data_IF_016265253149
#
_entry.id   IF_016265253149
#
_cell.length_a   1.000
_cell.length_b   1.000
_cell.length_c   1.000
_cell.angle_alpha   90.00
_cell.angle_beta   90.00
_cell.angle_gamma   90.00
#
_symmetry.space_group_name_H-M   'P 1'
#
loop_
_entity.id
_entity.type
_entity.pdbx_description
1 polymer ?
#
# COMPACT_ATOMS: atom_id res chain seq x y z
N UNK A 1 6.89 21.85 15.36
CA UNK A 1 8.54 21.98 15.46
C UNK A 1 8.67 21.41 13.77
N UNK A 2 9.51 21.52 13.39
CA UNK A 2 10.66 21.15 11.97
C UNK A 2 12.13 20.00 12.90
N UNK A 3 12.00 18.61 12.27
CA UNK A 3 12.98 18.01 13.48
C UNK A 3 14.25 17.73 11.89
N UNK A 4 15.31 18.13 12.14
CA UNK A 4 16.57 17.38 11.69
C UNK A 4 17.42 16.83 12.07
N UNK A 5 18.03 15.70 11.83
CA UNK A 5 19.37 15.68 12.52
C UNK A 5 20.32 15.02 11.47
N UNK A 6 21.50 14.96 11.99
CA UNK A 6 22.79 13.91 11.43
C UNK A 6 23.73 13.51 11.72
N UNK A 7 24.53 12.44 11.71
CA UNK A 7 25.03 11.66 12.56
C UNK A 7 26.57 12.23 12.64
N UNK A 8 27.18 12.73 13.60
CA UNK A 8 28.58 12.52 14.18
C UNK A 8 29.48 11.11 14.24
N UNK A 9 28.91 10.42 15.00
CA UNK A 9 30.08 9.32 14.96
C UNK A 9 28.58 7.69 14.85
N UNK A 10 29.62 6.75 14.31
CA UNK A 10 28.32 5.54 14.17
C UNK A 10 28.63 5.12 15.32
N UNK A 11 27.92 4.30 16.12
CA UNK A 11 28.24 3.20 16.81
C UNK A 11 29.02 2.02 16.84
N UNK A 12 29.37 1.05 17.41
CA UNK A 12 29.47 -0.20 17.13
C UNK A 12 28.04 -1.35 17.28
N UNK A 13 27.34 -0.75 18.09
CA UNK A 13 25.92 -1.62 18.54
C UNK A 13 26.37 -2.13 19.74
N UNK A 14 27.16 -2.35 20.50
CA UNK A 14 27.86 -3.05 21.74
C UNK A 14 27.36 -2.74 22.99
N UNK A 15 26.72 -2.02 23.31
CA UNK A 15 25.59 -1.39 24.23
C UNK A 15 25.10 0.04 24.60
N UNK A 16 24.79 0.34 25.25
CA UNK A 16 24.35 1.71 25.87
C UNK A 16 25.42 2.86 25.72
N UNK A 17 26.70 2.64 25.76
CA UNK A 17 28.23 3.68 25.86
C UNK A 17 28.82 2.90 24.50
N UNK A 18 28.53 2.39 23.37
CA UNK A 18 28.68 2.13 21.62
C UNK A 18 27.40 2.70 21.12
N UNK A 19 26.52 3.79 21.55
CA UNK A 19 25.74 4.37 20.46
C UNK A 19 26.24 5.05 19.68
N UNK A 20 25.41 5.79 18.57
CA UNK A 20 25.73 6.70 17.73
C UNK A 20 26.07 8.13 18.13
N UNK A 21 26.67 8.98 18.14
CA UNK A 21 26.28 10.36 18.37
C UNK A 21 25.49 11.05 16.88
N UNK A 22 24.51 11.87 17.41
CA UNK A 22 23.61 12.85 16.90
C UNK A 22 23.78 14.04 16.81
N UNK A 23 23.83 14.44 16.25
CA UNK A 23 23.43 16.77 16.17
C UNK A 23 22.30 16.53 15.49
N UNK A 24 21.21 17.20 16.37
CA UNK A 24 19.95 17.30 16.29
C UNK A 24 19.26 18.78 16.38
N UNK A 25 18.73 19.47 15.50
CA UNK A 25 18.48 20.58 16.06
C UNK A 25 16.43 20.44 15.41
N UNK A 26 16.04 21.59 16.39
CA UNK A 26 14.68 21.86 15.45
C UNK A 26 14.20 23.24 15.63
N UNK A 27 13.19 23.60 15.12
CA UNK A 27 12.92 25.10 14.63
C UNK A 27 11.16 24.57 14.71
N UNK A 28 11.19 26.00 15.15
CA UNK A 28 8.74 26.17 15.03
C UNK A 28 8.47 25.98 13.58
N UNK A 29 7.59 25.76 13.27
CA UNK A 29 6.80 25.58 12.22
C UNK A 29 6.59 26.51 11.53
N UNK A 30 5.84 27.68 12.60
CA UNK A 30 5.85 29.03 12.62
C UNK A 30 7.02 29.79 11.70
N UNK A 31 7.98 30.03 12.88
CA UNK A 31 9.77 30.43 12.40
C UNK A 31 10.08 30.00 10.86
N UNK A 32 10.00 28.64 10.35
CA UNK A 32 10.33 28.20 9.27
C UNK A 32 9.16 28.56 8.07
N UNK A 33 8.64 28.83 8.44
CA UNK A 33 7.24 29.31 7.69
C UNK A 33 7.58 30.95 7.33
N UNK A 34 7.38 31.68 8.20
CA UNK A 34 7.57 32.90 8.23
C UNK A 34 9.37 33.25 7.32
N UNK A 35 10.34 32.68 7.61
CA UNK A 35 11.20 32.49 6.98
C UNK A 35 11.11 32.32 5.64
N UNK A 36 10.41 31.40 4.89
CA UNK A 36 10.29 30.76 3.44
C UNK A 36 9.66 31.88 2.72
N UNK A 37 8.01 32.04 3.65
CA UNK A 37 7.34 33.62 3.30
C UNK A 37 8.02 34.57 3.12
N UNK A 38 9.02 35.05 3.55
CA UNK A 38 9.51 36.16 3.33
C UNK A 38 10.70 35.91 2.33
N UNK A 39 11.15 34.91 2.37
CA UNK A 39 12.27 34.87 0.61
C UNK A 39 10.93 34.56 -0.48
N UNK A 40 10.07 33.80 -0.32
CA UNK A 40 8.82 34.18 -1.60
C UNK A 40 8.63 35.28 -1.65
N UNK A 41 8.41 36.31 -1.23
CA UNK A 41 8.29 37.71 -1.43
C UNK A 41 9.38 38.24 -2.29
N UNK A 42 10.63 37.91 -2.75
CA UNK A 42 11.65 38.00 -3.50
C UNK A 42 11.78 36.96 -4.37
N UNK A 43 10.70 36.16 -5.22
CA UNK A 43 10.75 35.18 -5.68
C UNK A 43 11.71 33.95 -5.31
N UNK A 44 12.25 34.14 -4.43
CA UNK A 44 13.15 33.21 -4.16
C UNK A 44 12.92 31.50 -3.33
N UNK A 45 12.98 30.50 -3.55
CA UNK A 45 12.44 29.02 -3.03
C UNK A 45 13.83 28.77 -2.66
N UNK A 46 13.98 28.56 -0.99
CA UNK A 46 15.16 27.83 -0.92
C UNK A 46 15.23 26.51 -0.57
N UNK A 47 16.66 25.77 -1.70
CA UNK A 47 16.76 24.62 -1.66
C UNK A 47 17.42 23.87 -0.49
N UNK A 48 17.55 24.46 0.46
CA UNK A 48 18.26 24.19 1.61
C UNK A 48 18.35 25.65 3.15
N UNK A 49 17.57 24.89 3.99
CA UNK A 49 17.97 26.07 5.10
C UNK A 49 18.18 25.40 6.48
N UNK A 50 19.15 25.72 7.01
CA UNK A 50 20.26 25.10 7.80
C UNK A 50 20.61 26.45 9.15
N UNK A 51 21.37 26.06 10.09
CA UNK A 51 21.85 26.94 10.80
C UNK A 51 22.84 27.55 10.39
N UNK A 52 23.48 28.71 10.90
CA UNK A 52 24.23 29.45 10.70
C UNK A 52 26.25 29.22 10.93
N UNK A 53 26.05 28.71 11.93
CA UNK A 53 27.17 28.08 12.18
C UNK A 53 27.59 26.77 11.89
N UNK A 54 26.82 26.18 10.88
CA UNK A 54 27.21 24.93 10.05
C UNK A 54 27.24 25.80 8.58
N UNK A 55 26.73 26.50 8.35
CA UNK A 55 27.53 27.73 7.20
C UNK A 55 28.79 27.97 7.22
N UNK A 56 29.03 28.43 8.50
CA UNK A 56 30.51 29.03 8.19
C UNK A 56 31.64 27.33 8.70
N UNK A 57 31.13 26.21 9.27
CA UNK A 57 32.02 24.92 9.02
C UNK A 57 32.06 24.73 7.48
N UNK A 58 30.51 24.94 6.06
CA UNK A 58 30.78 24.39 4.76
C UNK A 58 32.01 25.10 4.12
N UNK A 59 32.41 26.41 4.86
CA UNK A 59 33.34 27.14 4.21
C UNK A 59 34.89 26.79 4.37
N UNK A 60 34.59 26.19 5.88
CA UNK A 60 36.11 25.98 6.71
C UNK A 60 36.18 24.42 5.98
N UNK A 61 35.54 23.33 5.87
CA UNK A 61 35.63 22.14 5.46
C UNK A 61 36.02 22.62 3.62
N UNK A 62 35.81 23.34 2.80
CA UNK A 62 36.20 23.74 1.72
C UNK A 62 37.67 23.83 1.59
N UNK A 63 38.47 24.89 2.24
CA UNK A 63 39.81 25.65 2.30
C UNK A 63 40.65 25.33 3.58
N UNK A 64 40.34 24.68 4.63
CA UNK A 64 40.80 24.69 5.51
C UNK A 64 41.85 23.76 6.37
N UNK A 65 40.18 22.66 6.28
CA UNK A 65 40.70 21.50 6.50
C UNK A 65 41.55 20.78 7.69
N UNK A 66 41.63 20.62 8.67
CA UNK A 66 42.83 20.02 9.62
C UNK A 66 42.30 18.66 10.29
N UNK A 67 43.17 17.94 10.47
CA UNK A 67 42.85 16.57 11.81
C UNK A 67 42.30 17.52 13.44
N UNK A 68 42.78 18.56 13.79
CA UNK A 68 42.71 19.14 14.71
C UNK A 68 41.38 19.38 15.21
N UNK A 69 41.03 19.56 16.79
CA UNK A 69 40.03 19.95 17.08
C UNK A 69 39.94 22.04 16.88
N UNK A 70 39.05 22.14 16.31
CA UNK A 70 39.11 23.43 15.91
C UNK A 70 37.60 24.50 16.38
N UNK A 71 37.74 25.68 16.74
CA UNK A 71 36.34 26.25 16.70
C UNK A 71 36.37 27.06 15.95
N UNK A 72 35.34 27.66 15.27
CA UNK A 72 34.82 28.77 14.22
C UNK A 72 33.94 29.31 14.91
N UNK A 73 34.21 30.85 14.94
CA UNK A 73 33.24 31.76 15.39
C UNK A 73 33.09 32.85 14.35
N UNK A 74 31.74 33.05 14.34
CA UNK A 74 30.93 34.16 13.67
C UNK A 74 30.74 35.31 14.32
N UNK A 75 31.22 36.29 14.53
CA UNK A 75 30.99 37.56 15.56
C UNK A 75 30.01 38.77 15.01
N UNK A 76 29.00 38.06 14.65
CA UNK A 76 27.92 39.26 13.75
C UNK A 76 27.45 40.71 14.81
N UNK A 77 26.90 41.24 14.30
CA UNK A 77 26.52 42.56 15.40
C UNK A 77 25.68 42.26 16.23
N UNK A 78 24.14 41.39 16.35
CA UNK A 78 23.50 40.96 17.40
C UNK A 78 23.71 39.58 18.22
N UNK A 79 24.28 38.71 17.55
CA UNK A 79 24.73 37.22 17.89
C UNK A 79 25.78 36.67 17.64
N UNK A 80 26.65 36.17 17.77
CA UNK A 80 27.66 35.41 17.58
C UNK A 80 27.33 33.60 17.33
N UNK A 81 28.34 33.17 16.61
CA UNK A 81 27.75 31.60 16.53
C UNK A 81 28.97 30.97 16.49
N UNK A 82 29.10 30.11 17.48
CA UNK A 82 30.41 29.07 17.33
C UNK A 82 29.93 27.67 17.16
N UNK A 83 30.88 27.23 16.33
CA UNK A 83 30.70 26.06 15.63
C UNK A 83 32.13 24.97 16.35
N UNK A 84 32.58 24.13 16.96
CA UNK A 84 33.36 23.08 17.18
C UNK A 84 33.60 22.26 16.52
N UNK A 85 34.42 21.73 15.87
CA UNK A 85 34.94 20.92 14.31
C UNK A 85 35.66 20.15 15.03
N UNK A 86 35.81 18.83 15.38
CA UNK A 86 36.74 17.62 15.82
C UNK A 86 36.74 16.58 14.53
N UNK A 87 38.32 16.10 14.23
CA UNK A 87 38.26 15.27 13.23
C UNK A 87 37.59 15.51 12.08
N UNK A 88 37.61 16.51 11.46
CA UNK A 88 36.47 17.36 10.10
C UNK A 88 34.95 17.19 10.63
N UNK A 89 34.52 17.19 11.65
CA UNK A 89 33.15 16.61 12.03
C UNK A 89 32.64 17.96 12.63
N UNK A 90 31.76 18.61 12.44
CA UNK A 90 31.27 19.80 13.34
C UNK A 90 29.92 18.81 14.33
N UNK A 91 30.28 19.64 16.27
CA UNK A 91 29.97 18.31 17.19
C UNK A 91 29.19 19.44 18.02
N UNK A 92 29.34 20.28 18.29
CA UNK A 92 29.25 21.11 18.95
C UNK A 92 29.10 22.60 18.45
N UNK A 93 27.24 23.21 18.90
CA UNK A 93 27.21 24.36 18.38
C UNK A 93 26.82 24.99 19.10
N UNK A 94 26.81 26.40 19.19
CA UNK A 94 26.15 27.40 19.99
C UNK A 94 26.00 28.62 19.87
N UNK A 95 24.86 29.20 20.17
CA UNK A 95 24.52 30.63 19.82
C UNK A 95 24.40 31.32 21.23
N UNK A 96 25.91 32.75 20.73
CA UNK A 96 25.76 33.80 21.77
C UNK A 96 24.57 34.93 21.62
N UNK A 97 23.52 35.51 22.13
CA UNK A 97 23.14 36.60 21.82
C UNK A 97 23.84 38.34 22.43
N UNK A 98 24.71 37.48 21.58
CA UNK A 98 25.66 39.21 21.82
C UNK A 98 26.28 39.38 20.49
N UNK A 99 27.35 40.47 20.37
CA UNK A 99 28.14 40.84 19.08
C UNK A 99 28.39 42.26 19.03
N UNK A 100 28.78 42.61 17.93
CA UNK A 100 29.37 44.20 17.75
C UNK A 100 28.37 44.98 18.43
N UNK A 101 27.13 45.07 18.34
CA UNK A 101 26.44 45.59 19.05
C UNK A 101 26.24 46.06 20.61
N UNK A 102 27.03 45.20 21.49
CA UNK A 102 27.77 45.37 22.98
C UNK A 102 28.72 46.47 22.55
N UNK A 103 29.43 46.01 21.90
CA UNK A 103 30.34 47.19 21.68
C UNK A 103 30.30 48.71 21.60
N UNK A 104 29.15 49.02 20.77
CA UNK A 104 28.31 49.86 20.06
C UNK A 104 27.47 50.47 20.81
N UNK A 105 27.00 49.99 21.97
CA UNK A 105 26.55 50.39 22.97
C UNK A 105 26.86 50.67 24.30
N UNK A 106 28.12 50.24 23.99
CA UNK A 106 29.09 50.75 25.12
C UNK A 106 30.23 51.95 24.74
N UNK A 107 30.36 52.02 23.83
CA UNK A 107 30.53 53.55 23.27
C UNK A 107 29.73 54.48 23.39
N UNK A 108 28.52 54.24 22.84
CA UNK A 108 27.61 55.29 22.74
C UNK A 108 27.16 55.82 24.55
N UNK A 109 27.27 54.40 25.34
CA UNK A 109 26.66 55.10 26.52
C UNK A 109 28.06 55.67 27.67
N UNK A 110 29.21 55.03 27.49
CA UNK A 110 30.62 55.99 27.60
C UNK A 110 30.89 57.27 26.96
N UNK A 111 30.73 57.73 25.91
CA UNK A 111 30.68 58.96 25.02
C UNK A 111 29.33 59.60 25.19
N UNK A 112 28.48 59.37 25.36
CA UNK A 112 27.32 60.05 25.57
C UNK A 112 26.90 60.41 24.20
N UNK A 113 27.12 59.83 22.57
CA UNK A 113 26.60 59.71 21.64
C UNK A 113 25.58 58.91 21.52
N UNK A 114 25.23 59.60 19.77
CA UNK A 114 24.38 58.12 19.37
C UNK A 114 24.43 56.92 19.03
N UNK A 115 23.70 56.09 18.63
CA UNK A 115 24.09 54.75 18.14
C UNK A 115 24.89 54.27 16.70
N UNK A 116 24.23 55.05 16.12
CA UNK A 116 24.71 55.52 14.62
C UNK A 116 26.14 56.04 14.60
N UNK A 117 26.51 57.17 15.60
CA UNK A 117 27.74 57.95 15.33
C UNK A 117 28.62 56.72 16.52
N UNK A 118 28.33 56.30 17.14
CA UNK A 118 29.20 54.93 17.97
C UNK A 118 29.16 54.04 17.08
N UNK A 119 28.46 53.82 16.41
CA UNK A 119 28.98 52.38 15.54
C UNK A 119 30.41 53.13 14.45
N UNK A 120 30.00 54.10 13.69
CA UNK A 120 31.08 55.00 13.20
C UNK A 120 32.72 54.65 13.58
N UNK A 121 32.21 55.24 14.69
CA UNK A 121 33.82 55.21 15.86
C UNK A 121 34.13 54.27 15.85
N UNK A 122 33.77 53.11 16.53
CA UNK A 122 33.91 51.57 16.23
C UNK A 122 34.58 51.06 15.09
N UNK A 123 34.10 51.64 13.85
CA UNK A 123 34.38 51.01 12.32
C UNK A 123 35.82 52.02 12.20
N UNK A 124 35.78 52.98 12.70
CA UNK A 124 36.91 54.11 11.98
C UNK A 124 37.88 53.84 12.61
N UNK A 125 37.60 54.27 14.34
CA UNK A 125 39.17 54.20 15.22
C UNK A 125 39.13 53.33 16.34
N UNK A 126 38.50 51.79 15.96
CA UNK A 126 37.83 51.14 16.66
C UNK A 126 39.91 50.02 16.84
N UNK A 127 39.73 49.83 18.19
CA UNK A 127 41.16 49.37 17.85
C UNK A 127 41.33 48.45 19.28
N UNK A 128 41.94 47.46 19.33
CA UNK A 128 41.91 47.03 20.88
C UNK A 128 43.53 46.86 21.17
N UNK A 129 44.34 47.42 21.79
CA UNK A 129 45.29 47.18 22.55
C UNK A 129 46.07 46.39 23.56
N UNK A 130 46.81 45.41 23.18
CA UNK A 130 47.23 43.85 23.43
C UNK A 130 48.73 44.31 24.31
N UNK A 131 49.35 44.99 24.04
CA UNK A 131 50.76 45.35 24.65
C UNK A 131 50.60 46.88 25.15
N UNK A 132 51.09 47.07 26.28
CA UNK A 132 52.13 48.69 26.75
C UNK A 132 52.99 48.98 25.55
N UNK A 133 52.65 49.15 24.72
CA UNK A 133 53.34 50.27 23.56
C UNK A 133 53.36 51.43 24.08
N UNK A 134 53.96 52.08 24.73
CA UNK A 134 54.22 53.19 25.50
C UNK A 134 54.10 54.62 24.49
N UNK A 135 52.90 54.57 23.55
CA UNK A 135 52.28 55.66 23.17
C UNK A 135 51.42 55.96 23.03
N UNK A 136 51.16 57.39 24.33
CA UNK A 136 51.03 58.54 24.85
C UNK A 136 49.85 58.85 23.86
N UNK A 137 49.02 58.44 23.11
CA UNK A 137 47.59 58.70 22.82
C UNK A 137 46.12 58.23 23.88
N UNK A 138 45.79 59.10 24.22
CA UNK A 138 44.99 59.19 25.47
C UNK A 138 43.17 58.90 25.03
N UNK A 139 43.24 58.69 23.86
CA UNK A 139 41.92 58.91 23.10
C UNK A 139 42.03 57.22 22.80
N UNK A 140 43.15 56.64 22.46
CA UNK A 140 43.23 55.56 21.59
C UNK A 140 43.13 54.38 23.24
N UNK A 141 43.79 54.60 24.63
CA UNK A 141 43.85 53.98 25.39
C UNK A 141 42.34 53.93 25.62
N UNK A 142 42.02 55.18 26.01
CA UNK A 142 39.94 55.38 26.06
C UNK A 142 39.09 54.24 25.25
N UNK A 143 39.36 54.39 24.09
CA UNK A 143 38.33 53.70 23.06
C UNK A 143 38.63 52.53 23.37
N UNK A 144 40.54 51.93 23.48
CA UNK A 144 40.41 50.25 23.77
C UNK A 144 39.77 50.05 24.62
N UNK A 145 39.87 50.38 25.91
CA UNK A 145 39.35 50.28 27.58
C UNK A 145 37.78 50.19 27.28
N UNK A 146 37.04 50.97 26.53
CA UNK A 146 35.42 50.82 26.11
C UNK A 146 35.32 49.55 25.54
N UNK A 147 35.79 49.13 24.23
CA UNK A 147 35.89 47.99 23.56
C UNK A 147 35.82 46.95 24.04
N UNK A 148 37.07 46.60 24.86
CA UNK A 148 37.10 45.96 25.49
C UNK A 148 36.18 45.10 26.98
N UNK A 149 36.00 46.39 27.28
CA UNK A 149 34.57 46.44 28.74
C UNK A 149 33.26 46.14 27.43
N UNK A 150 33.01 46.33 26.65
CA UNK A 150 31.86 45.83 25.30
C UNK A 150 32.21 44.32 24.99
N UNK A 151 33.07 43.97 25.08
CA UNK A 151 33.40 42.35 25.21
C UNK A 151 33.41 41.81 26.25
N UNK A 152 33.63 42.00 27.05
CA UNK A 152 33.72 41.57 28.08
C UNK A 152 32.95 40.12 28.91
N UNK A 153 31.23 40.92 28.60
CA UNK A 153 30.40 39.71 28.55
C UNK A 153 30.34 38.66 27.51
N UNK A 154 30.80 39.05 26.73
CA UNK A 154 30.54 37.75 25.69
C UNK A 154 32.16 36.87 25.69
N UNK A 155 33.22 37.45 25.99
CA UNK A 155 34.40 36.43 26.35
C UNK A 155 33.79 35.93 27.75
N UNK A 156 33.05 36.00 28.23
CA UNK A 156 33.17 35.40 29.63
C UNK A 156 32.04 34.06 28.89
N UNK A 157 31.25 34.20 28.51
CA UNK A 157 29.98 33.23 28.00
C UNK A 157 31.02 32.34 27.00
N UNK A 158 31.86 32.72 25.91
CA UNK A 158 32.54 32.46 25.10
C UNK A 158 34.07 31.14 25.60
N UNK A 159 34.40 31.53 26.73
CA UNK A 159 35.19 30.66 28.15
C UNK A 159 34.40 29.93 28.32
N UNK A 160 33.53 30.18 28.91
CA UNK A 160 32.53 28.95 29.40
C UNK A 160 32.19 27.75 28.63
N UNK A 161 32.03 28.26 26.97
CA UNK A 161 31.32 27.27 25.96
C UNK A 161 32.48 26.20 25.58
N UNK A 162 34.00 26.97 25.43
CA UNK A 162 35.02 26.52 24.84
C UNK A 162 35.32 25.06 26.20
N UNK A 163 35.48 25.66 27.30
CA UNK A 163 35.71 24.72 28.60
C UNK A 163 34.56 23.91 28.78
N UNK A 164 33.24 23.83 28.71
CA UNK A 164 32.06 23.11 29.00
C UNK A 164 32.33 22.07 27.36
N UNK A 165 33.06 22.25 26.41
CA UNK A 165 33.17 21.29 25.57
C UNK A 165 34.74 20.34 25.80
N UNK A 166 35.17 21.20 26.46
CA UNK A 166 36.78 20.33 26.60
C UNK A 166 36.41 19.62 27.70
N UNK A 167 35.39 20.24 28.73
CA UNK A 167 35.05 18.87 29.72
C UNK A 167 34.49 17.40 29.52
N UNK A 168 33.84 18.09 28.40
CA UNK A 168 32.62 16.89 28.27
C UNK A 168 32.98 16.25 26.72
N UNK A 169 34.07 16.41 26.58
CA UNK A 169 34.41 15.74 25.27
C UNK A 169 36.30 14.84 25.74
N UNK A 170 36.83 15.34 26.43
CA UNK A 170 38.21 15.54 26.56
C UNK A 170 38.70 15.90 25.39
N UNK A 171 38.82 16.66 25.27
CA UNK A 171 39.33 16.65 24.02
C UNK A 171 39.91 18.26 23.79
N UNK A 172 41.00 18.97 23.78
CA UNK A 172 41.12 20.21 23.78
C UNK A 172 40.92 21.05 22.01
N UNK A 173 40.50 22.47 22.60
CA UNK A 173 40.25 22.94 21.66
C UNK A 173 41.95 24.28 21.09
N UNK A 174 42.20 23.38 19.61
CA UNK A 174 43.50 23.83 19.30
C UNK A 174 43.99 25.35 18.85
N UNK A 175 42.63 25.71 17.90
CA UNK A 175 42.82 26.70 17.15
C UNK A 175 41.29 27.46 17.11
N UNK A 176 41.26 28.60 17.13
CA UNK A 176 40.22 29.66 16.65
C UNK A 176 40.23 29.92 15.44
N UNK A 177 39.12 30.29 14.65
CA UNK A 177 38.98 30.91 12.91
C UNK A 177 37.94 31.84 13.63
N UNK A 178 37.98 32.94 13.08
CA UNK A 178 36.92 34.03 13.40
C UNK A 178 36.85 34.54 11.91
N UNK A 179 35.33 35.09 12.15
CA UNK A 179 34.57 35.57 10.97
C UNK A 179 33.77 36.92 11.60
N UNK A 180 32.79 37.21 10.23
CA UNK A 180 31.87 38.31 10.47
C UNK A 180 32.19 39.87 10.55
N UNK A 181 30.92 40.13 10.52
CA UNK A 181 31.80 42.14 10.72
C UNK A 181 32.52 42.58 12.12
N UNK A 182 32.06 41.56 13.31
CA UNK A 182 33.05 42.32 13.98
C UNK A 182 33.76 41.81 14.65
N UNK A 183 34.86 40.76 13.74
CA UNK A 183 35.97 40.12 13.66
C UNK A 183 36.69 41.54 12.78
N UNK A 184 36.72 42.06 11.96
CA UNK A 184 37.17 43.17 11.55
C UNK A 184 37.90 44.11 12.61
N UNK A 185 37.62 44.13 13.54
CA UNK A 185 38.18 44.79 14.57
C UNK A 185 39.34 44.98 14.62
N UNK A 186 39.86 45.77 14.92
CA UNK A 186 42.23 46.25 14.61
C UNK A 186 42.49 45.56 15.82
N UNK A 187 43.16 44.16 15.63
CA UNK A 187 44.08 43.42 16.49
C UNK A 187 42.96 42.23 17.57
N UNK A 188 41.73 42.31 17.16
CA UNK A 188 40.60 41.32 18.13
C UNK A 188 41.00 39.73 17.97
N UNK A 189 41.87 39.30 16.74
CA UNK A 189 42.62 38.12 17.05
C UNK A 189 43.63 37.78 18.10
N UNK A 190 44.43 39.25 18.14
CA UNK A 190 45.76 38.94 19.07
C UNK A 190 44.91 39.04 20.44
N UNK A 191 43.74 40.01 20.97
CA UNK A 191 42.96 40.14 22.27
C UNK A 191 42.27 38.66 22.52
N UNK A 192 41.57 38.06 21.42
CA UNK A 192 41.11 36.89 21.77
C UNK A 192 42.23 35.66 21.85
N UNK A 193 43.27 35.75 20.90
CA UNK A 193 44.49 34.91 21.53
C UNK A 193 45.11 34.91 23.03
N UNK A 194 45.86 36.22 23.07
CA UNK A 194 46.00 36.56 24.64
C UNK A 194 44.45 35.69 26.08
N UNK A 195 43.47 36.06 25.27
CA UNK A 195 42.18 36.31 26.37
C UNK A 195 42.43 34.54 26.56
N UNK A 196 42.08 33.70 25.40
CA UNK A 196 41.38 32.37 25.46
C UNK A 196 42.89 31.22 25.20
N UNK A 197 44.14 31.79 25.52
CA UNK A 197 45.42 30.60 25.09
C UNK A 197 45.42 30.21 23.85
N UNK A 198 44.78 30.24 23.07
CA UNK A 198 44.81 29.89 21.17
C UNK A 198 45.03 30.52 20.59
N UNK A 199 45.97 29.44 19.06
CA UNK A 199 45.88 30.78 18.30
C UNK A 199 44.58 30.97 17.66
N UNK A 200 44.85 32.13 16.93
CA UNK A 200 43.72 32.53 16.39
C UNK A 200 44.01 33.05 15.10
N UNK A 201 42.79 33.40 13.72
CA UNK A 201 42.96 32.98 12.54
C UNK A 201 41.71 33.78 11.96
N UNK A 202 41.96 34.22 11.27
CA UNK A 202 40.65 34.72 9.86
C UNK A 202 40.15 33.67 9.25
N UNK A 203 38.96 33.07 9.25
CA UNK A 203 38.27 32.62 8.41
C UNK A 203 37.75 33.45 7.13
N UNK A 204 38.67 33.09 6.32
CA UNK A 204 38.33 34.53 5.07
C UNK A 204 38.33 33.15 3.55
N UNK A 205 37.34 33.64 2.93
CA UNK A 205 37.31 33.25 1.60
C UNK A 205 38.81 33.59 0.41
N UNK A 206 38.87 32.60 -0.36
CA UNK A 206 40.59 33.05 -1.37
C UNK A 206 40.28 33.64 -2.14
N UNK A 207 41.38 34.83 -2.24
CA UNK A 207 40.90 36.29 -2.75
C UNK A 207 40.73 35.43 -4.40
N UNK A 208 41.42 34.48 -5.01
CA UNK A 208 41.01 33.98 -6.72
C UNK A 208 39.34 34.08 -6.87
N UNK A 209 38.75 33.55 -5.49
CA UNK A 209 37.00 33.65 -5.64
C UNK A 209 36.42 35.14 -5.57
N UNK A 210 37.15 35.71 -4.71
CA UNK A 210 36.65 36.66 -4.58
C UNK A 210 36.75 37.72 -5.68
N UNK A 211 38.19 37.75 -6.61
CA UNK A 211 38.10 38.47 -7.74
C UNK A 211 36.63 38.13 -9.16
N UNK A 212 35.92 37.21 -8.80
CA UNK A 212 35.37 36.79 -9.76
C UNK A 212 33.45 37.47 -9.36
N UNK A 213 33.27 37.62 -7.87
CA UNK A 213 32.54 38.45 -7.72
C UNK A 213 32.42 39.78 -7.53
N UNK A 214 31.88 40.69 -8.37
CA UNK A 214 31.19 41.87 -8.42
C UNK A 214 31.29 42.36 -6.87
N UNK A 215 31.89 43.31 -6.37
CA UNK A 215 31.70 44.07 -5.36
C UNK A 215 32.02 44.18 -3.74
N UNK A 216 32.44 42.87 -4.00
CA UNK A 216 33.39 41.93 -2.40
C UNK A 216 34.50 42.52 -2.04
N UNK A 217 35.18 43.67 -2.60
CA UNK A 217 36.70 43.66 -2.78
C UNK A 217 36.77 44.11 -1.20
N UNK A 218 37.46 43.44 -0.61
CA UNK A 218 38.01 43.42 0.99
C UNK A 218 37.15 42.53 1.88
N UNK A 219 35.90 41.89 1.46
CA UNK A 219 34.58 41.52 1.77
C UNK A 219 35.55 39.79 2.35
N UNK A 220 36.24 39.31 1.88
CA UNK A 220 36.68 37.79 2.28
C UNK A 220 36.91 37.27 3.79
N UNK A 221 36.59 38.11 5.05
CA UNK A 221 36.13 37.92 6.20
C UNK A 221 34.60 37.88 6.64
N UNK A 222 33.51 38.74 6.03
CA UNK A 222 32.39 38.95 6.22
C UNK A 222 31.29 38.32 5.10
N UNK A 223 31.87 37.23 4.22
CA UNK A 223 31.13 36.38 3.34
C UNK A 223 31.43 35.45 3.93
N UNK A 224 32.03 34.02 4.25
CA UNK A 224 32.59 32.96 4.75
C UNK A 224 30.79 32.05 4.73
N UNK A 225 29.97 32.95 5.96
CA UNK A 225 28.34 32.23 6.41
C UNK A 225 27.99 32.28 4.94
N UNK A 226 27.76 33.29 3.98
CA UNK A 226 27.09 33.42 3.19
C UNK A 226 27.70 32.29 1.65
N UNK A 227 28.97 32.10 1.54
CA UNK A 227 29.84 31.78 0.63
C UNK A 227 29.85 29.67 0.90
N UNK A 228 29.60 29.76 2.49
CA UNK A 228 29.40 27.97 3.24
C UNK A 228 27.87 27.58 2.98
N UNK A 229 26.76 28.43 2.82
CA UNK A 229 24.99 28.48 2.59
C UNK A 229 25.33 28.23 0.84
N UNK A 230 26.13 28.72 -0.25
CA UNK A 230 26.48 28.23 -1.10
C UNK A 230 26.71 26.91 -1.93
N UNK A 231 28.26 26.97 -1.10
CA UNK A 231 28.35 25.58 -0.92
C UNK A 231 27.86 24.38 -0.45
N UNK A 232 26.87 24.68 0.10
CA UNK A 232 26.05 23.34 0.93
C UNK A 232 24.81 22.85 -0.13
N UNK A 233 24.52 24.45 -0.82
CA UNK A 233 23.20 24.16 -1.65
C UNK A 233 23.67 23.72 -3.02
N UNK A 234 25.11 23.89 -3.17
CA UNK A 234 25.73 22.93 -4.59
C UNK A 234 26.33 21.37 -4.41
N UNK A 235 26.14 21.21 -3.25
CA UNK A 235 26.46 19.72 -2.84
C UNK A 235 25.25 18.74 -3.61
N UNK A 236 25.87 17.55 -3.71
CA UNK A 236 25.03 16.58 -4.32
C UNK A 236 24.13 16.12 -2.82
N UNK A 237 23.08 15.63 -2.64
CA UNK A 237 21.89 14.83 -1.67
C UNK A 237 22.61 14.66 -0.11
N UNK A 238 24.02 14.01 -0.08
CA UNK A 238 24.32 13.22 1.50
C UNK A 238 25.24 14.37 1.24
N UNK A 239 25.85 15.52 1.55
CA UNK A 239 27.05 16.38 2.47
C UNK A 239 26.30 16.01 3.94
N UNK A 240 27.13 15.86 4.96
CA UNK A 240 27.04 16.41 6.04
C UNK A 240 26.12 17.87 6.64
N UNK A 241 25.51 17.70 7.22
CA UNK A 241 24.54 18.96 7.60
C UNK A 241 23.17 19.01 7.88
N UNK A 242 22.11 19.54 8.11
CA UNK A 242 20.97 19.81 8.36
C UNK A 242 20.25 20.86 7.25
N UNK A 243 18.81 20.46 7.19
CA UNK A 243 18.07 21.14 6.16
C UNK A 243 16.52 20.68 6.50
N UNK A 244 16.19 21.87 7.22
CA UNK A 244 15.11 21.91 7.73
C UNK A 244 13.79 21.54 6.63
N UNK A 245 14.28 22.16 5.39
CA UNK A 245 13.21 21.75 4.00
C UNK A 245 12.46 20.64 4.13
N UNK A 246 12.12 19.91 5.25
CA UNK A 246 11.50 18.44 5.53
C UNK A 246 10.24 18.36 5.18
N UNK A 247 9.31 17.73 5.03
CA UNK A 247 7.52 17.34 4.99
C UNK A 247 6.99 18.14 4.25
N UNK A 248 6.03 18.98 4.97
CA UNK A 248 5.27 19.91 3.93
C UNK A 248 5.91 21.25 3.61
N UNK A 249 7.12 21.19 3.96
CA UNK A 249 8.29 22.36 3.46
C UNK A 249 9.17 22.00 2.36
N UNK A 250 9.40 20.74 2.18
CA UNK A 250 9.83 20.23 1.20
C UNK A 250 10.18 21.26 -0.08
N UNK A 251 12.01 20.99 -0.60
CA UNK A 251 11.96 22.11 -1.98
C UNK A 251 11.70 20.61 -3.60
N UNK A 252 10.86 21.32 -3.65
CA UNK A 252 10.44 21.25 -5.55
C UNK A 252 9.21 19.64 -5.11
N UNK A 253 9.21 18.98 -6.19
CA UNK A 253 8.35 18.08 -6.00
C UNK A 253 8.87 16.61 -5.47
N UNK A 254 8.33 16.19 -4.23
CA UNK A 254 8.50 14.90 -3.56
C UNK A 254 8.67 13.93 -4.86
N UNK A 255 9.53 13.63 -5.20
CA UNK A 255 9.83 11.51 -5.98
C UNK A 255 10.11 11.51 -4.32
N UNK A 256 9.28 11.50 -3.57
CA UNK A 256 8.89 10.00 -2.42
C UNK A 256 9.78 9.07 -2.94
N UNK A 257 10.43 8.30 -2.02
CA UNK A 257 11.00 6.96 -2.09
C UNK A 257 9.84 6.01 -2.12
N UNK A 258 8.22 6.44 -2.23
CA UNK A 258 7.33 5.74 -2.45
C UNK A 258 7.08 5.22 -3.62
N UNK A 259 8.10 5.69 -4.70
CA UNK A 259 7.63 5.16 -6.33
C UNK A 259 7.84 3.66 -6.22
N UNK A 260 8.97 3.46 -5.54
CA UNK A 260 9.34 2.15 -6.27
C UNK A 260 8.03 1.19 -5.19
N UNK A 261 7.97 1.35 -4.14
CA UNK A 261 6.81 0.85 -3.15
C UNK A 261 5.56 0.99 -3.68
N UNK A 262 5.15 2.28 -4.40
CA UNK A 262 3.86 2.08 -5.68
C UNK A 262 3.61 0.99 -6.63
N UNK A 263 4.89 1.26 -7.79
CA UNK A 263 5.68 0.04 -8.54
C UNK A 263 5.49 -1.49 -7.87
N UNK A 264 5.61 -1.76 -6.48
CA UNK A 264 6.07 -3.26 -6.10
C UNK A 264 4.41 -3.57 -6.04
N UNK A 265 3.35 -2.09 -5.21
CA UNK A 265 1.91 -3.16 -5.15
C UNK A 265 1.23 -3.05 -6.22
N UNK A 266 1.36 -2.07 -7.25
CA UNK A 266 0.72 -2.42 -8.69
C UNK A 266 1.53 -3.98 -9.48
N UNK A 267 3.00 -4.16 -8.89
CA UNK A 267 2.78 -5.32 -9.87
C UNK A 267 2.75 -6.23 -8.85
N UNK A 268 2.46 -6.51 -7.94
CA UNK A 268 1.62 -7.21 -7.00
C UNK A 268 0.13 -7.50 -7.34
N UNK A 269 -0.77 -6.06 -7.52
CA UNK A 269 -2.13 -6.79 -7.83
C UNK A 269 -2.32 -7.31 -9.66
N UNK A 270 -1.05 -7.33 -10.54
CA UNK A 270 -1.05 -7.19 -11.74
C UNK A 270 -0.82 -9.05 -11.21
N UNK A 271 0.17 -9.88 -10.71
CA UNK A 271 0.21 -10.78 -10.41
C UNK A 271 -0.91 -11.61 -9.79
N UNK A 272 -1.80 -10.89 -9.14
CA UNK A 272 -3.01 -11.68 -8.14
C UNK A 272 -4.05 -12.01 -9.44
N UNK A 273 -4.07 -10.75 -10.18
CA UNK A 273 -5.36 -10.74 -11.32
C UNK A 273 -5.24 -11.92 -12.15
N UNK A 274 -3.60 -11.99 -12.64
CA UNK A 274 -3.26 -12.97 -13.68
C UNK A 274 -3.19 -14.35 -13.04
N UNK A 275 -2.47 -14.67 -11.66
CA UNK A 275 -3.68 -15.52 -11.26
C UNK A 275 -4.49 -16.56 -10.99
N UNK A 276 -5.36 -15.01 -10.67
CA UNK A 276 -6.92 -15.36 -10.35
C UNK A 276 -7.17 -15.85 -11.91
N UNK A 277 -7.04 -15.15 -13.09
CA UNK A 277 -7.55 -15.60 -14.47
C UNK A 277 -7.00 -16.49 -15.12
N UNK A 278 -6.00 -17.10 -14.95
CA UNK A 278 -5.55 -18.32 -14.89
C UNK A 278 -6.39 -19.69 -13.83
N UNK A 279 -6.57 -19.40 -12.85
CA UNK A 279 -7.28 -20.06 -12.06
C UNK A 279 -8.65 -20.47 -12.87
N UNK A 280 -9.43 -19.20 -13.11
CA UNK A 280 -10.63 -18.72 -13.61
C UNK A 280 -10.82 -19.57 -15.24
N UNK A 281 -10.00 -20.00 -16.01
CA UNK A 281 -9.56 -20.40 -17.31
C UNK A 281 -9.23 -21.71 -16.98
N UNK A 282 -8.51 -22.47 -16.33
CA UNK A 282 -8.53 -23.66 -15.79
C UNK A 282 -9.88 -24.19 -15.46
N UNK A 283 -10.41 -23.33 -14.51
CA UNK A 283 -11.93 -24.19 -14.31
C UNK A 283 -12.60 -23.98 -15.39
N UNK A 284 -13.24 -23.07 -16.15
CA UNK A 284 -13.45 -22.92 -17.07
C UNK A 284 -13.78 -24.07 -18.32
N UNK A 285 -12.60 -24.38 -18.22
CA UNK A 285 -11.93 -25.67 -19.29
C UNK A 285 -12.45 -26.96 -18.74
N UNK A 286 -12.46 -27.04 -17.41
CA UNK A 286 -12.89 -28.58 -16.71
C UNK A 286 -14.39 -28.43 -16.65
N UNK A 287 -14.81 -27.39 -16.08
CA UNK A 287 -16.21 -27.84 -16.56
C UNK A 287 -16.96 -27.90 -18.06
N UNK A 288 -16.01 -27.06 -18.98
CA UNK A 288 -16.77 -27.58 -20.77
C UNK A 288 -16.27 -29.04 -20.51
N UNK A 289 -15.56 -29.73 -20.27
CA UNK A 289 -15.01 -30.83 -20.47
C UNK A 289 -15.76 -32.02 -20.01
N UNK A 290 -16.24 -31.76 -18.84
CA UNK A 290 -17.65 -32.39 -17.59
C UNK A 290 -18.76 -32.46 -18.08
N UNK A 291 -19.09 -31.17 -18.61
CA UNK A 291 -20.31 -31.27 -19.68
C UNK A 291 -20.60 -31.78 -20.92
N UNK A 292 -18.87 -31.79 -21.67
CA UNK A 292 -19.30 -33.06 -22.64
C UNK A 292 -19.07 -34.57 -22.50
N UNK A 293 -18.65 -34.91 -20.99
CA UNK A 293 -18.21 -36.51 -20.83
C UNK A 293 -19.89 -36.77 -20.63
N UNK A 294 -20.72 -36.01 -19.80
CA UNK A 294 -22.06 -36.08 -19.14
C UNK A 294 -23.05 -36.00 -20.42
N UNK A 295 -22.76 -35.40 -21.51
CA UNK A 295 -23.28 -35.61 -22.49
C UNK A 295 -23.08 -36.59 -23.20
N UNK A 296 -22.02 -37.60 -23.61
CA UNK A 296 -21.72 -38.81 -24.12
C UNK A 296 -21.93 -39.62 -23.81
N UNK A 297 -22.22 -39.67 -21.82
CA UNK A 297 -22.92 -40.56 -21.02
C UNK A 297 -23.78 -41.18 -21.55
N UNK A 298 -24.83 -40.06 -21.33
CA UNK A 298 -26.18 -39.35 -21.36
C UNK A 298 -26.67 -40.43 -22.94
N UNK A 299 -26.08 -40.08 -23.86
CA UNK A 299 -26.08 -40.70 -25.12
C UNK A 299 -25.64 -42.03 -25.25
N UNK A 300 -24.84 -42.64 -24.71
CA UNK A 300 -24.09 -43.65 -24.61
C UNK A 300 -25.86 -45.15 -23.59
N UNK A 301 -25.84 -44.66 -22.71
CA UNK A 301 -26.76 -45.26 -22.35
C UNK A 301 -28.34 -44.69 -22.78
N UNK A 302 -28.35 -43.84 -23.49
CA UNK A 302 -29.66 -43.89 -24.78
C UNK A 302 -29.66 -44.90 -25.67
N UNK A 303 -28.09 -45.30 -26.68
CA UNK A 303 -28.10 -45.89 -27.73
C UNK A 303 -28.28 -47.75 -27.15
N UNK A 304 -27.69 -47.76 -26.30
CA UNK A 304 -27.48 -49.09 -25.32
C UNK A 304 -29.09 -49.64 -24.80
N UNK A 305 -30.17 -48.71 -24.74
CA UNK A 305 -31.50 -49.05 -24.33
C UNK A 305 -32.50 -49.10 -25.70
N UNK A 306 -32.01 -48.08 -26.59
CA UNK A 306 -32.88 -48.28 -27.41
C UNK A 306 -32.18 -48.32 -28.96
N UNK A 307 -31.17 -49.07 -29.43
CA UNK A 307 -30.38 -49.69 -30.27
C UNK A 307 -30.77 -49.52 -31.91
N UNK A 308 -32.05 -49.62 -32.05
CA UNK A 308 -33.16 -48.94 -33.36
C UNK A 308 -33.41 -47.00 -33.66
N UNK A 309 -32.88 -46.20 -32.56
CA UNK A 309 -33.04 -44.97 -32.76
C UNK A 309 -31.86 -44.57 -33.85
N UNK A 310 -32.38 -44.13 -35.11
CA UNK A 310 -31.52 -43.14 -36.15
C UNK A 310 -31.31 -42.06 -35.95
N UNK A 311 -32.16 -41.18 -35.01
CA UNK A 311 -32.02 -39.87 -35.13
C UNK A 311 -32.29 -39.63 -33.70
N UNK A 312 -31.02 -38.69 -32.96
CA UNK A 312 -30.64 -38.22 -31.66
C UNK A 312 -30.35 -36.73 -31.26
N UNK A 313 -32.03 -36.18 -31.46
CA UNK A 313 -31.65 -34.87 -31.47
C UNK A 313 -31.98 -34.00 -29.74
N UNK A 314 -32.48 -34.86 -28.68
CA UNK A 314 -32.79 -34.37 -27.51
C UNK A 314 -32.73 -35.82 -26.51
N UNK A 315 -31.54 -36.33 -26.33
CA UNK A 315 -31.65 -37.61 -25.56
C UNK A 315 -32.42 -37.71 -24.32
N UNK A 316 -32.18 -36.65 -23.18
CA UNK A 316 -33.49 -37.17 -22.03
C UNK A 316 -34.73 -36.29 -22.25
N UNK A 317 -35.41 -36.08 -23.36
CA UNK A 317 -36.54 -35.76 -23.77
C UNK A 317 -37.23 -37.14 -24.94
N UNK A 318 -36.22 -37.31 -25.66
CA UNK A 318 -36.71 -38.55 -26.20
C UNK A 318 -36.90 -40.38 -25.10
N UNK A 319 -35.77 -40.13 -24.05
CA UNK A 319 -36.09 -41.31 -23.34
C UNK A 319 -37.14 -41.33 -22.12
N UNK A 320 -37.42 -39.93 -22.13
CA UNK A 320 -38.99 -39.73 -21.36
C UNK A 320 -39.71 -40.30 -22.30
N UNK A 321 -39.89 -39.80 -23.83
CA UNK A 321 -41.34 -40.26 -24.41
C UNK A 321 -41.25 -41.50 -24.72
N UNK A 322 -39.82 -42.19 -24.68
CA UNK A 322 -40.22 -43.47 -24.87
C UNK A 322 -40.48 -44.38 -23.83
N UNK A 323 -39.73 -43.64 -22.63
CA UNK A 323 -40.58 -44.84 -21.43
C UNK A 323 -42.06 -45.06 -20.86
N UNK A 324 -42.24 -43.53 -21.55
CA UNK A 324 -43.80 -43.79 -21.08
C UNK A 324 -44.66 -44.17 -22.54
N UNK A 325 -44.02 -44.29 -23.52
CA UNK A 325 -44.68 -45.19 -24.53
C UNK A 325 -44.96 -46.50 -24.12
N UNK A 326 -43.41 -47.15 -23.68
CA UNK A 326 -43.33 -48.64 -23.12
C UNK A 326 -44.47 -49.13 -21.83
N UNK A 327 -44.18 -48.10 -21.02
CA UNK A 327 -45.97 -48.12 -19.68
C UNK A 327 -46.68 -48.12 -21.21
N UNK A 328 -47.43 -47.13 -21.56
CA UNK A 328 -48.48 -47.45 -22.47
C UNK A 328 -48.87 -48.80 -22.97
N UNK A 329 -48.08 -49.38 -23.53
CA UNK A 329 -47.95 -50.83 -23.73
C UNK A 329 -48.09 -52.30 -23.31
N UNK A 330 -47.38 -51.53 -22.00
CA UNK A 330 -47.32 -52.95 -20.37
C UNK A 330 -48.63 -52.69 -20.41
N UNK A 331 -49.28 -51.22 -20.27
CA UNK A 331 -50.93 -51.01 -19.82
C UNK A 331 -52.22 -51.80 -20.66
N UNK A 332 -51.60 -51.60 -22.24
CA UNK A 332 -52.49 -51.75 -23.08
C UNK A 332 -52.41 -53.64 -23.28
N UNK A 333 -51.47 -54.07 -22.66
CA UNK A 333 -51.14 -56.21 -22.63
C UNK A 333 -52.05 -56.39 -21.18
N UNK A 334 -52.71 -55.24 -20.43
CA UNK A 334 -52.97 -55.77 -19.36
C UNK A 334 -52.06 -55.74 -18.34
N UNK A 335 -50.61 -56.23 -18.34
CA UNK A 335 -49.68 -55.46 -17.63
C UNK A 335 -49.78 -54.36 -16.87
N UNK A 336 -50.42 -54.00 -15.66
CA UNK A 336 -50.28 -52.76 -14.67
C UNK A 336 -50.38 -53.00 -13.43
N UNK A 337 -49.81 -52.15 -12.39
CA UNK A 337 -49.67 -51.90 -10.77
C UNK A 337 -51.27 -52.62 -10.47
N UNK A 338 -52.28 -51.95 -11.05
CA UNK A 338 -53.73 -52.58 -10.12
C UNK A 338 -54.85 -53.40 -10.85
N UNK A 339 -54.21 -54.37 -11.55
CA UNK A 339 -54.85 -55.66 -12.63
C UNK A 339 -54.76 -56.61 -11.84
N UNK A 340 -55.16 -57.62 -11.43
CA UNK A 340 -54.88 -59.01 -10.20
C UNK A 340 -54.46 -59.65 -11.24
N UNK A 341 -54.93 -59.98 -12.56
CA UNK A 341 -54.97 -60.96 -13.87
C UNK A 341 -54.92 -60.16 -14.95
N UNK A 342 -53.85 -61.15 -15.86
CA UNK A 342 -53.93 -60.95 -16.94
C UNK A 342 -54.93 -60.96 -18.16
N UNK A 343 -54.65 -60.55 -19.59
CA UNK A 343 -55.40 -61.10 -19.98
C UNK A 343 -55.37 -62.47 -20.65
N UNK A 344 -54.33 -63.42 -20.50
CA UNK A 344 -54.07 -65.26 -20.51
C UNK A 344 -54.90 -65.72 -19.47
N UNK A 345 -54.54 -64.72 -18.50
CA UNK A 345 -55.22 -65.64 -16.74
C UNK A 345 -57.13 -65.71 -16.92
N UNK A 346 -57.22 -64.21 -17.10
CA UNK A 346 -58.64 -64.56 -17.56
C UNK A 346 -59.07 -65.33 -17.94
N UNK A 347 -58.42 -65.51 -19.03
CA UNK A 347 -58.40 -66.33 -20.22
C UNK A 347 -58.68 -68.12 -19.86
N UNK A 348 -57.88 -68.54 -19.14
CA UNK A 348 -57.19 -69.57 -18.30
C UNK A 348 -58.90 -69.83 -17.18
N UNK A 349 -59.30 -69.46 -16.14
CA UNK A 349 -60.16 -68.71 -16.01
C UNK A 349 -61.68 -69.47 -16.22
N UNK A 350 -62.09 -68.86 -17.18
CA UNK A 350 -62.99 -69.09 -17.90
C UNK A 350 -63.27 -70.30 -18.54
N UNK A 351 -61.93 -71.41 -19.11
CA UNK A 351 -61.83 -72.05 -19.71
C UNK A 351 -61.78 -72.79 -18.38
N UNK A 352 -61.68 -72.48 -17.26
CA UNK A 352 -61.56 -74.07 -16.27
C UNK A 352 -62.67 -73.93 -15.70
N UNK A 353 -63.81 -72.97 -15.89
CA UNK A 353 -65.55 -72.95 -15.56
C UNK A 353 -66.30 -73.71 -16.53
N UNK A 354 -66.05 -73.74 -17.43
CA UNK A 354 -66.69 -74.46 -18.44
C UNK A 354 -66.67 -75.76 -18.53
N UNK A 355 -67.66 -76.60 -17.86
CA UNK A 355 -67.88 -78.09 -18.12
C UNK A 355 -67.52 -78.68 -19.03
N UNK A 356 -66.74 -79.45 -19.28
CA UNK A 356 -66.25 -80.45 -20.59
C UNK A 356 -67.30 -81.31 -20.96
N UNK A 357 -69.06 -81.08 -20.59
CA UNK A 357 -70.14 -81.64 -21.18
C UNK A 357 -70.86 -81.06 -21.53
N UNK A 358 -70.59 -79.76 -21.69
CA UNK A 358 -71.48 -78.58 -22.30
C UNK A 358 -70.55 -78.60 -24.05
N UNK A 359 -71.52 -78.56 -24.74
CA UNK A 359 -71.28 -78.80 -26.44
C UNK A 359 -71.16 -77.17 -26.51
N UNK A 360 -70.04 -76.27 -26.48
CA UNK A 360 -69.57 -74.84 -26.51
C UNK A 360 -68.66 -74.69 -27.32
N UNK A 361 -68.34 -73.79 -28.24
CA UNK A 361 -67.65 -73.47 -28.74
C UNK A 361 -67.22 -72.05 -29.20
N UNK A 362 -66.25 -71.92 -28.69
CA UNK A 362 -66.10 -70.00 -28.61
C UNK A 362 -64.88 -69.35 -29.56
N UNK A 363 -65.73 -68.62 -30.73
CA UNK A 363 -64.69 -68.56 -32.02
C UNK A 363 -64.24 -67.02 -31.70
N UNK A 364 -64.72 -66.32 -30.79
CA UNK A 364 -64.21 -64.97 -30.53
C UNK A 364 -64.23 -64.40 -29.50
N UNK A 365 -63.10 -64.42 -28.21
CA UNK A 365 -62.95 -63.28 -27.37
C UNK A 365 -62.51 -61.93 -27.56
N UNK A 366 -63.07 -60.86 -27.15
CA UNK A 366 -62.55 -59.34 -26.72
C UNK A 366 -62.62 -58.93 -25.72
N UNK A 367 -61.80 -58.33 -25.08
CA UNK A 367 -61.75 -57.94 -23.90
C UNK A 367 -61.18 -56.48 -24.25
N UNK A 368 -61.58 -55.89 -23.05
CA UNK A 368 -61.18 -54.08 -23.19
C UNK A 368 -60.57 -53.85 -21.49
N UNK A 369 -61.08 -52.46 -21.34
CA UNK A 369 -60.47 -51.63 -19.89
C UNK A 369 -61.64 -52.26 -18.61
N UNK A 370 -63.22 -52.76 -19.15
CA UNK A 370 -64.23 -52.97 -18.67
C UNK A 370 -65.44 -54.06 -18.69
N UNK A 371 -64.84 -54.32 -20.30
CA UNK A 371 -66.21 -55.68 -20.81
C UNK A 371 -65.21 -56.99 -21.21
N UNK A 372 -65.71 -58.25 -21.41
CA UNK A 372 -65.36 -58.65 -21.86
C UNK A 372 -66.81 -59.41 -22.58
N UNK A 373 -66.18 -59.43 -24.54
CA UNK A 373 -67.55 -60.47 -25.26
C UNK A 373 -66.86 -61.64 -25.33
N UNK A 374 -67.86 -62.40 -25.22
CA UNK A 374 -67.52 -64.21 -26.01
C UNK A 374 -68.63 -64.31 -27.31
N UNK A 375 -68.33 -64.77 -28.62
CA UNK A 375 -69.03 -65.34 -29.51
C UNK A 375 -68.90 -66.60 -29.54
N UNK A 376 -69.84 -67.60 -29.38
CA UNK A 376 -69.98 -68.73 -29.47
C UNK A 376 -71.19 -69.68 -30.48
N UNK A 377 -70.87 -70.90 -31.01
CA UNK A 377 -71.75 -71.62 -31.29
C UNK A 377 -71.91 -72.51 -29.92
N UNK A 378 -73.07 -72.97 -29.87
CA UNK A 378 -73.72 -74.52 -29.05
C UNK A 378 -74.99 -75.17 -29.61
N UNK A 379 -75.25 -76.07 -29.57
CA UNK A 379 -76.24 -77.22 -29.86
C UNK A 379 -77.42 -77.16 -29.36
N UNK A 380 -78.02 -75.88 -27.84
CA UNK A 380 -79.04 -75.92 -27.34
C UNK A 380 -78.90 -74.34 -26.45
N UNK A 381 -80.47 -73.91 -26.72
CA UNK A 381 -80.46 -72.53 -26.13
C UNK A 381 -80.16 -73.00 -24.32
N UNK A 382 -80.37 -73.75 -23.95
CA UNK A 382 -80.51 -74.54 -22.40
C UNK A 382 -78.87 -74.34 -22.13
N UNK A 383 -77.69 -74.78 -23.60
CA UNK A 383 -76.67 -75.01 -22.75
C UNK A 383 -75.84 -73.44 -22.85
N UNK A 384 -76.39 -72.19 -23.84
CA UNK A 384 -76.10 -70.92 -23.85
C UNK A 384 -76.48 -70.28 -22.02
N UNK A 385 -77.56 -70.52 -21.92
CA UNK A 385 -78.07 -69.87 -20.45
C UNK A 385 -77.24 -70.66 -18.86
N UNK A 386 -76.85 -72.44 -19.48
CA UNK A 386 -75.80 -72.92 -18.77
C UNK A 386 -74.61 -71.99 -18.28
N UNK A 387 -73.64 -71.93 -19.54
CA UNK A 387 -72.76 -71.25 -19.55
C UNK A 387 -72.88 -69.72 -18.89
N UNK A 388 -73.87 -69.24 -19.58
CA UNK A 388 -74.27 -67.95 -18.57
C UNK A 388 -74.04 -68.03 -16.69
N UNK A 389 -75.12 -68.88 -16.62
CA UNK A 389 -74.87 -69.11 -15.05
C UNK A 389 -73.93 -69.70 -14.50
N UNK A 390 -72.38 -70.30 -15.15
CA UNK A 390 -71.46 -70.91 -14.44
C UNK A 390 -69.94 -69.39 -14.69
N UNK A 391 -70.52 -68.46 -15.95
CA UNK A 391 -69.87 -67.33 -15.81
C UNK A 391 -70.29 -66.38 -14.29
N UNK A 392 -71.59 -66.50 -14.41
CA UNK A 392 -72.09 -65.82 -13.37
C UNK A 392 -71.62 -66.06 -12.24
N UNK A 393 -70.86 -67.49 -12.06
CA UNK A 393 -70.26 -67.79 -10.41
C UNK A 393 -68.68 -67.28 -10.23
N UNK A 394 -68.36 -66.92 -11.72
CA UNK A 394 -66.86 -65.83 -11.67
C UNK A 394 -67.15 -64.87 -10.51
N UNK A 395 -66.26 -64.61 -9.11
CA UNK A 395 -65.89 -63.68 -8.56
C UNK A 395 -66.10 -62.23 -9.28
N UNK A 396 -64.80 -62.26 -10.09
CA UNK A 396 -64.14 -61.00 -11.00
C UNK A 396 -65.56 -60.70 -11.96
N UNK A 397 -66.40 -61.15 -12.30
CA UNK A 397 -67.87 -61.24 -13.37
C UNK A 397 -68.66 -59.82 -12.80
N UNK A 398 -68.79 -58.69 -12.53
CA UNK A 398 -69.94 -58.03 -12.03
C UNK A 398 -71.73 -57.75 -12.88
N UNK A 399 -71.44 -58.31 -13.96
CA UNK A 399 -73.01 -58.96 -14.54
C UNK A 399 -72.69 -59.88 -15.89
N UNK A 400 -73.04 -60.50 -16.35
CA UNK A 400 -72.99 -61.70 -17.24
C UNK A 400 -74.37 -61.55 -18.04
N UNK A 401 -74.72 -60.78 -19.32
CA UNK A 401 -75.32 -60.79 -20.41
C UNK A 401 -75.57 -61.74 -21.25
N UNK A 402 -76.44 -62.49 -21.53
CA UNK A 402 -76.53 -63.01 -23.08
C UNK A 402 -77.21 -62.08 -24.45
N UNK A 403 -76.51 -61.61 -24.64
CA UNK A 403 -76.94 -60.71 -25.74
C UNK A 403 -77.59 -60.59 -27.18
N UNK A 404 -77.00 -61.57 -27.62
CA UNK A 404 -77.72 -62.83 -28.84
C UNK A 404 -77.80 -63.84 -28.63
N UNK A 405 -78.97 -64.63 -29.13
CA UNK A 405 -78.98 -66.32 -28.95
C UNK A 405 -79.66 -66.69 -30.09
N UNK A 406 -79.50 -67.50 -31.42
CA UNK A 406 -80.12 -67.55 -32.40
C UNK A 406 -80.10 -68.68 -33.06
N UNK A 407 -80.39 -69.37 -34.01
CA UNK A 407 -80.63 -70.39 -34.47
C UNK A 407 -80.18 -70.32 -35.67
N UNK A 408 -78.63 -70.31 -35.75
CA UNK A 408 -77.59 -70.70 -36.97
C UNK A 408 -78.56 -70.68 -38.52
N UNK A 409 -78.05 -70.31 -39.41
CA UNK A 409 -78.54 -70.51 -40.97
C UNK A 409 -79.17 -71.98 -41.01
N UNK A 410 -78.15 -73.10 -40.60
CA UNK A 410 -78.52 -74.58 -40.85
C UNK A 410 -79.45 -75.04 -39.75
N UNK A 411 -79.96 -74.40 -39.13
CA UNK A 411 -81.12 -74.90 -37.92
C UNK A 411 -80.23 -76.01 -37.12
N UNK A 412 -78.95 -75.86 -37.03
CA UNK A 412 -77.87 -77.26 -36.21
C UNK A 412 -77.97 -76.48 -34.73
N UNK A 413 -77.54 -75.36 -34.88
CA UNK A 413 -76.68 -74.52 -33.55
C UNK A 413 -77.37 -73.52 -33.64
N UNK A 414 -76.93 -73.05 -32.29
CA UNK A 414 -77.10 -71.97 -31.37
C UNK A 414 -75.84 -70.70 -31.88
N UNK A 415 -76.08 -69.86 -32.15
CA UNK A 415 -75.22 -68.69 -32.35
C UNK A 415 -75.11 -67.87 -30.91
N UNK A 416 -74.70 -67.37 -30.57
CA UNK A 416 -74.55 -66.73 -29.32
C UNK A 416 -73.57 -65.58 -28.95
N UNK A 417 -73.92 -64.89 -28.04
CA UNK A 417 -72.88 -63.48 -27.51
C UNK A 417 -73.36 -63.13 -26.28
N UNK A 418 -72.36 -63.06 -25.32
CA UNK A 418 -71.86 -62.73 -24.23
C UNK A 418 -71.55 -61.78 -23.77
N UNK A 419 -71.98 -60.69 -22.95
CA UNK A 419 -70.69 -59.82 -22.80
C UNK A 419 -70.99 -59.96 -21.37
N UNK A 420 -69.97 -59.67 -20.88
CA UNK A 420 -69.22 -59.43 -19.36
C UNK A 420 -68.75 -58.44 -19.13
N UNK A 421 -69.75 -57.57 -17.76
CA UNK A 421 -68.96 -56.30 -16.91
C UNK A 421 -67.87 -56.64 -16.10
N UNK A 422 -66.35 -56.69 -16.25
CA UNK A 422 -65.70 -56.31 -15.33
C UNK A 422 -65.93 -55.39 -14.02
#
# INVERSE_FOLDING_TARGET
>A
MVIDQFILSKGNGAGPEHGSSVCVALIKKETLKDHIDSLKGAYIDPKVIELESLALYHTYTEWYKTEDTVALLDIGASRSNLCIVSKGKPGYVRTFNRGGNGITSTIQDNLGIGFEEAEEKKISTGIILYETTGVEEDDKETVSSVIKKGLDPFMTELKQSLHAYEIQYNEPVTKLYIAGGSSRLINIDKFLGNELDLEVEHLSVPNEMLQKLPGVEGAGTLIPTGVGLVLRGAQKKHASGLNFRKGEYFYGKEVKESTGRILYIIAAIIVVILLGSIDFYSRYQDRMTRHQQIKSDIRKAYIETFPGTTNIVSENQQLKSAVEELKKKVTALGGGKNREMGALDLLNTINEKIPKELQVNINDFFMDKSKIRLQGNSDSFENVERLKKELEGITLFKKVDVSEAKLSADQKLVKFRIIIDL
#
